data_IF_995078983462
#
_entry.id   IF_995078983462
#
_cell.length_a   1.000
_cell.length_b   1.000
_cell.length_c   1.000
_cell.angle_alpha   90.00
_cell.angle_beta   90.00
_cell.angle_gamma   90.00
#
_symmetry.space_group_name_H-M   'P 1'
#
loop_
_entity.id
_entity.type
_entity.pdbx_description
1 polymer ?
#
# COMPACT_ATOMS: atom_id res chain seq x y z
N UNK A 1 34.62 13.94 12.41
CA UNK A 1 34.21 12.56 11.58
C UNK A 1 32.60 12.55 11.57
N UNK A 2 31.85 13.25 10.84
CA UNK A 2 30.53 13.05 10.83
C UNK A 2 30.26 11.61 10.91
N UNK A 3 29.51 11.21 11.82
CA UNK A 3 28.85 9.72 12.47
C UNK A 3 27.84 10.14 11.23
N UNK A 4 28.19 8.56 10.30
CA UNK A 4 27.06 7.98 9.08
C UNK A 4 25.76 8.04 9.85
N UNK A 5 24.67 9.37 9.32
CA UNK A 5 23.42 9.06 10.08
C UNK A 5 23.00 8.00 9.89
N UNK A 6 23.30 6.40 9.74
CA UNK A 6 22.65 5.38 9.11
C UNK A 6 22.59 4.55 10.59
N UNK A 7 21.47 3.64 10.51
CA UNK A 7 20.91 2.99 11.73
C UNK A 7 20.06 2.01 10.82
N UNK A 8 20.53 0.50 11.01
CA UNK A 8 19.38 -0.59 11.06
C UNK A 8 18.34 -0.85 12.06
N UNK A 9 17.64 -0.44 12.27
CA UNK A 9 16.82 -0.73 13.01
C UNK A 9 16.09 -2.42 13.33
N UNK A 10 16.30 -2.90 12.30
CA UNK A 10 15.56 -4.25 11.91
C UNK A 10 15.97 -5.14 10.75
N UNK A 11 16.68 -6.44 11.28
CA UNK A 11 17.42 -7.35 10.34
C UNK A 11 16.21 -8.46 10.58
N UNK A 12 15.77 -8.71 9.81
CA UNK A 12 15.21 -10.26 10.12
C UNK A 12 14.67 -10.69 8.62
N UNK A 13 15.14 -12.05 8.59
CA UNK A 13 14.71 -13.29 7.57
C UNK A 13 13.43 -13.95 7.71
N UNK A 14 12.59 -13.65 6.33
CA UNK A 14 11.30 -13.80 6.45
C UNK A 14 10.67 -14.77 5.25
N UNK A 15 9.84 -15.20 5.31
CA UNK A 15 9.34 -15.89 4.25
C UNK A 15 9.17 -15.57 2.88
N UNK A 16 9.19 -13.69 2.79
CA UNK A 16 9.80 -13.28 1.04
C UNK A 16 11.56 -12.94 1.10
N UNK A 17 11.70 -13.44 1.92
CA UNK A 17 13.18 -13.13 1.95
C UNK A 17 13.96 -12.35 3.53
N UNK A 18 15.16 -11.36 3.14
CA UNK A 18 15.50 -10.82 4.38
C UNK A 18 14.71 -9.34 4.15
N UNK A 19 14.21 -9.06 4.85
CA UNK A 19 13.54 -7.57 5.17
C UNK A 19 14.47 -6.96 6.03
N UNK A 20 15.24 -5.77 6.03
CA UNK A 20 15.29 -4.80 6.54
C UNK A 20 14.68 -3.33 6.83
N UNK A 21 15.09 -2.87 8.13
CA UNK A 21 14.57 -1.71 8.20
C UNK A 21 15.25 -0.54 8.30
N UNK A 22 15.63 0.62 7.55
CA UNK A 22 16.95 1.62 8.52
C UNK A 22 16.46 3.16 8.14
N UNK A 23 16.97 3.53 9.07
CA UNK A 23 17.09 5.30 9.01
C UNK A 23 18.38 5.26 8.17
N UNK A 24 18.23 6.52 7.65
CA UNK A 24 19.29 7.32 7.32
C UNK A 24 19.12 8.77 6.68
N UNK A 25 20.48 9.53 6.72
CA UNK A 25 20.08 10.55 5.97
C UNK A 25 20.69 10.94 4.66
N UNK A 26 20.05 11.79 4.07
CA UNK A 26 19.99 11.88 2.52
C UNK A 26 21.01 12.91 2.54
N UNK A 27 22.01 12.34 1.72
CA UNK A 27 23.75 12.98 1.87
C UNK A 27 23.28 14.45 0.89
N UNK A 28 22.68 14.50 -0.04
CA UNK A 28 22.32 15.82 -1.16
C UNK A 28 21.34 16.42 -0.35
N UNK A 29 20.87 16.34 0.73
CA UNK A 29 20.21 16.93 1.32
C UNK A 29 19.81 17.39 2.92
N UNK A 30 21.25 17.55 3.53
CA UNK A 30 21.43 17.31 5.11
C UNK A 30 20.20 17.56 5.92
N UNK A 31 20.11 17.21 7.03
CA UNK A 31 19.24 17.36 7.97
C UNK A 31 17.80 16.59 7.77
N UNK A 32 17.58 15.59 6.07
CA UNK A 32 16.75 15.14 5.43
C UNK A 32 16.85 13.55 6.25
N UNK A 33 16.05 12.88 7.38
CA UNK A 33 16.06 12.07 7.21
C UNK A 33 15.40 10.61 7.01
N UNK A 34 15.55 10.00 6.24
CA UNK A 34 14.63 8.74 6.01
C UNK A 34 14.50 7.47 6.31
N UNK A 35 13.26 7.18 6.20
CA UNK A 35 13.22 5.31 6.65
C UNK A 35 13.01 4.71 5.51
N UNK A 36 13.85 3.52 5.59
CA UNK A 36 14.16 2.65 3.76
C UNK A 36 13.59 1.21 4.39
N UNK A 37 13.21 0.51 3.81
CA UNK A 37 13.02 -0.48 3.87
C UNK A 37 13.25 -1.61 2.67
N UNK A 38 14.68 -2.56 2.82
CA UNK A 38 14.74 -3.45 1.57
C UNK A 38 13.92 -4.50 1.99
N UNK A 39 14.56 -5.30 0.89
CA UNK A 39 14.00 -6.87 0.75
C UNK A 39 15.06 -7.66 -0.25
N UNK A 40 15.80 -8.92 0.26
CA UNK A 40 17.13 -9.01 -0.09
C UNK A 40 18.06 -8.01 -0.51
N UNK A 41 18.26 -7.50 0.00
CA UNK A 41 19.44 -6.08 -0.29
C UNK A 41 19.18 -5.24 -1.48
N UNK A 42 17.33 -5.24 -2.01
CA UNK A 42 16.88 -4.49 -2.59
C UNK A 42 16.05 -3.29 -2.78
N UNK A 43 15.77 -2.61 -3.05
CA UNK A 43 15.11 -1.38 -2.57
C UNK A 43 13.69 -1.36 -2.90
N UNK A 44 12.86 -1.09 -1.43
CA UNK A 44 11.42 -1.92 -1.61
C UNK A 44 10.64 -0.70 -1.88
N UNK A 45 11.15 0.59 -0.29
CA UNK A 45 10.29 1.60 -0.37
C UNK A 45 10.94 2.51 0.69
N UNK A 46 10.46 3.81 0.54
CA UNK A 46 11.03 4.85 1.45
C UNK A 46 9.89 6.03 1.95
N UNK A 47 10.14 6.44 3.10
CA UNK A 47 9.64 7.35 3.48
C UNK A 47 9.71 8.84 2.81
N UNK A 48 10.63 8.94 1.69
CA UNK A 48 10.82 10.28 0.89
C UNK A 48 9.78 10.59 -0.12
N UNK A 49 9.47 9.62 -0.82
CA UNK A 49 8.44 10.11 -1.85
C UNK A 49 7.43 8.59 -1.64
N UNK A 50 6.31 9.63 -0.90
CA UNK A 50 5.21 9.13 -0.79
C UNK A 50 3.44 9.33 -1.24
N UNK A 51 3.82 10.05 -2.23
CA UNK A 51 2.65 10.68 -2.81
C UNK A 51 1.87 10.01 -3.90
N UNK A 52 2.18 9.05 -3.94
CA UNK A 52 1.57 7.64 -5.12
C UNK A 52 0.52 6.92 -4.12
N UNK A 53 1.20 6.62 -2.82
CA UNK A 53 0.28 6.05 -1.54
C UNK A 53 -0.62 6.97 -1.25
N UNK A 54 -0.28 7.74 -1.13
CA UNK A 54 -1.81 8.68 -0.34
C UNK A 54 -2.60 9.21 -1.49
N UNK A 55 -2.00 9.54 -3.28
CA UNK A 55 -2.71 9.37 -4.11
C UNK A 55 -3.70 8.34 -4.40
N UNK A 56 -3.22 7.23 -4.17
CA UNK A 56 -4.15 6.25 -4.22
C UNK A 56 -5.56 5.95 -3.20
N UNK A 57 -5.10 6.52 -1.90
CA UNK A 57 -6.14 6.75 -0.85
C UNK A 57 -7.03 7.87 -1.22
N UNK A 58 -6.42 8.93 -1.81
CA UNK A 58 -7.19 10.09 -1.75
C UNK A 58 -8.39 10.40 -3.41
N UNK A 59 -7.57 9.62 -3.94
CA UNK A 59 -8.42 9.65 -5.29
C UNK A 59 -9.52 8.96 -5.38
N UNK A 60 -9.45 7.16 -4.83
CA UNK A 60 -10.52 6.68 -4.47
C UNK A 60 -11.38 7.12 -3.46
N UNK A 61 -10.98 8.29 -2.34
CA UNK A 61 -12.11 8.17 -1.51
C UNK A 61 -12.39 9.51 -2.27
N UNK A 62 -11.75 10.20 -3.30
CA UNK A 62 -13.12 11.30 -4.11
C UNK A 62 -13.88 10.46 -5.23
N UNK A 63 -13.42 9.07 -5.16
CA UNK A 63 -14.67 8.74 -6.34
C UNK A 63 -15.76 8.00 -5.32
N UNK A 64 -15.99 7.87 -4.34
CA UNK A 64 -16.72 7.29 -3.58
C UNK A 64 -17.19 8.35 -2.73
N UNK A 65 -18.27 8.53 -2.98
CA UNK A 65 -20.02 10.00 -2.30
C UNK A 65 -20.05 9.21 -0.70
N UNK A 66 -20.11 8.31 -0.40
CA UNK A 66 -20.28 8.11 0.68
C UNK A 66 -19.77 8.67 2.08
N UNK A 67 -20.41 8.79 3.28
CA UNK A 67 -19.57 9.48 4.33
C UNK A 67 -19.28 8.58 6.10
N UNK A 68 -19.69 7.07 5.70
CA UNK A 68 -19.34 5.93 6.70
C UNK A 68 -18.70 5.04 5.97
N UNK A 69 -17.17 5.48 5.43
CA UNK A 69 -16.86 4.27 4.97
C UNK A 69 -16.10 3.55 5.56
N UNK A 70 -16.36 2.42 5.15
CA UNK A 70 -15.51 1.18 5.44
C UNK A 70 -14.16 1.05 4.78
N UNK A 71 -12.82 1.02 4.73
CA UNK A 71 -11.56 0.76 4.04
C UNK A 71 -10.73 -0.50 4.54
N UNK A 72 -10.36 -1.16 3.77
CA UNK A 72 -9.44 -2.39 3.51
C UNK A 72 -8.35 -2.05 2.82
N UNK A 73 -6.81 -2.16 3.70
CA UNK A 73 -5.75 -1.40 3.00
C UNK A 73 -5.29 -3.22 2.88
N UNK A 74 -4.82 -3.48 2.15
CA UNK A 74 -3.73 -4.79 1.89
C UNK A 74 -2.29 -3.98 2.02
N UNK A 75 -1.12 -4.35 2.67
CA UNK A 75 -0.24 -3.95 3.21
C UNK A 75 -0.11 -2.49 3.94
N UNK A 76 0.75 -2.59 4.89
CA UNK A 76 0.66 -1.58 6.21
C UNK A 76 2.29 -0.93 5.32
N UNK A 77 3.18 -1.64 4.94
CA UNK A 77 4.36 -0.89 4.27
C UNK A 77 5.43 0.16 5.66
N UNK A 78 5.07 1.51 5.25
CA UNK A 78 4.96 2.18 6.38
C UNK A 78 4.12 3.01 6.63
N UNK A 79 3.00 3.08 5.96
CA UNK A 79 1.36 3.59 7.06
C UNK A 79 1.03 4.52 6.04
N UNK A 80 1.36 5.01 4.96
CA UNK A 80 1.16 6.03 4.60
C UNK A 80 -0.16 5.75 3.48
N UNK A 81 -0.91 4.89 3.05
CA UNK A 81 -2.07 4.80 2.08
C UNK A 81 -2.96 4.47 3.39
N UNK A 82 -2.73 3.77 4.71
CA UNK A 82 -3.53 3.97 5.88
C UNK A 82 -4.08 5.11 5.96
N UNK A 83 -3.16 6.27 6.70
CA UNK A 83 -2.71 7.23 7.59
C UNK A 83 -4.06 8.20 6.75
N UNK A 84 -3.56 8.26 5.35
CA UNK A 84 -4.20 8.93 4.48
C UNK A 84 -5.82 8.97 4.90
N UNK A 85 -5.96 8.31 4.77
CA UNK A 85 -7.83 7.11 5.04
C UNK A 85 -8.17 7.66 6.33
N UNK A 86 -7.33 7.74 7.19
CA UNK A 86 -7.58 8.30 8.82
C UNK A 86 -7.66 9.72 8.63
N UNK A 87 -7.04 10.93 8.08
CA UNK A 87 -7.69 12.05 8.14
C UNK A 87 -8.65 12.60 7.71
N UNK A 88 -9.71 11.45 7.14
CA UNK A 88 -10.92 11.47 7.34
C UNK A 88 -11.99 11.50 7.77
N UNK A 89 -12.68 12.43 7.91
CA UNK A 89 -13.55 12.58 8.91
C UNK A 89 -15.13 11.30 8.52
N UNK A 90 -15.19 10.98 7.05
CA UNK A 90 -15.68 10.31 6.48
C UNK A 90 -15.51 8.75 6.77
N UNK A 91 -14.25 8.57 7.35
CA UNK A 91 -13.56 7.42 7.51
C UNK A 91 -13.91 6.72 9.03
N UNK A 92 -14.79 5.74 9.01
CA UNK A 92 -15.14 5.23 10.35
C UNK A 92 -14.74 4.06 10.83
N UNK A 93 -13.49 2.93 9.97
CA UNK A 93 -12.80 2.02 10.08
C UNK A 93 -11.98 1.76 8.80
N UNK A 94 -10.56 1.58 9.02
CA UNK A 94 -9.44 1.10 8.15
C UNK A 94 -9.01 -0.32 9.15
N UNK A 95 -9.35 -1.67 8.23
CA UNK A 95 -8.64 -2.29 8.48
C UNK A 95 -7.24 -2.61 7.96
N UNK A 96 -6.33 -2.68 8.05
CA UNK A 96 -4.94 -3.18 7.02
C UNK A 96 -4.78 -4.98 7.88
N UNK A 97 -4.49 -5.38 6.10
CA UNK A 97 -4.33 -6.85 6.33
C UNK A 97 -2.94 -6.42 5.88
N UNK A 98 -1.83 -6.99 6.76
CA UNK A 98 -0.42 -7.13 6.50
C UNK A 98 -0.07 -8.53 7.19
N UNK A 99 0.92 -9.39 6.10
CA UNK A 99 1.67 -10.67 6.01
C UNK A 99 2.84 -10.64 6.50
N UNK A 100 3.64 -9.54 6.60
CA UNK A 100 4.65 -9.48 7.79
C UNK A 100 4.60 -9.15 9.23
N UNK A 101 4.87 -10.52 9.97
CA UNK A 101 4.58 -10.18 11.35
C UNK A 101 5.82 -8.83 12.10
N UNK A 102 6.93 -8.81 10.90
CA UNK A 102 7.89 -7.97 11.33
C UNK A 102 7.47 -6.02 10.96
N UNK A 103 6.59 -6.14 9.78
CA UNK A 103 5.81 -5.21 9.31
C UNK A 103 5.41 -4.84 10.72
N UNK A 104 4.24 -5.48 11.35
CA UNK A 104 3.32 -4.83 12.51
C UNK A 104 4.10 -4.65 13.96
N UNK A 105 5.30 -5.51 14.15
CA UNK A 105 5.96 -5.29 15.17
C UNK A 105 6.75 -4.32 14.95
N UNK A 106 7.08 -3.12 13.60
CA UNK A 106 7.95 -2.17 13.49
C UNK A 106 6.43 -0.67 14.17
N UNK A 107 5.66 -1.02 13.81
CA UNK A 107 4.12 0.18 13.70
C UNK A 107 4.64 -0.12 15.73
N UNK A 108 4.11 -1.02 16.18
CA UNK A 108 4.01 -1.55 17.72
C UNK A 108 5.41 -0.79 18.41
N UNK A 109 6.67 -0.92 17.91
CA UNK A 109 7.49 -1.10 18.32
C UNK A 109 7.90 0.54 17.84
N UNK A 110 6.99 1.29 17.73
CA UNK A 110 7.38 2.60 16.83
C UNK A 110 8.88 3.28 16.44
N UNK A 111 8.86 1.95 15.06
CA UNK A 111 10.06 1.72 14.15
C UNK A 111 9.99 2.99 12.95
N UNK A 112 8.84 2.92 12.47
CA UNK A 112 8.30 3.73 11.05
C UNK A 112 7.77 5.12 11.41
N UNK A 113 7.77 6.32 10.46
CA UNK A 113 7.34 7.37 10.72
C UNK A 113 6.44 7.66 11.09
N UNK A 114 5.20 7.02 10.96
CA UNK A 114 3.41 7.13 11.39
C UNK A 114 3.18 6.79 12.90
N UNK A 115 4.33 5.90 13.19
CA UNK A 115 3.88 4.97 14.13
C UNK A 115 3.21 5.57 15.60
N UNK A 116 3.35 6.94 15.56
CA UNK A 116 3.15 7.76 16.82
C UNK A 116 1.41 7.77 16.37
N UNK A 117 1.24 8.15 15.12
CA UNK A 117 -0.01 8.55 14.28
C UNK A 117 -1.10 7.36 14.55
N UNK A 118 -0.50 5.86 14.32
CA UNK A 118 -0.94 4.84 13.44
C UNK A 118 -1.53 4.19 14.88
N UNK A 119 -0.45 3.94 15.61
CA UNK A 119 -0.71 2.88 16.87
C UNK A 119 -2.16 2.71 17.62
N UNK A 120 -2.19 3.97 17.94
CA UNK A 120 -2.97 4.56 18.76
C UNK A 120 -4.43 5.20 18.52
N UNK A 121 -4.76 4.88 17.12
CA UNK A 121 -5.64 5.65 16.54
C UNK A 121 -7.02 4.25 16.73
N UNK A 122 -7.61 4.87 17.20
CA UNK A 122 -9.42 4.08 17.60
C UNK A 122 -10.31 3.19 16.07
N UNK A 123 -9.72 3.92 14.81
CA UNK A 123 -10.20 3.60 13.84
C UNK A 123 -9.88 2.67 13.31
N UNK A 124 -8.16 2.55 13.81
CA UNK A 124 -7.35 1.17 12.49
C UNK A 124 -7.01 0.06 13.17
N UNK A 125 -7.34 -0.68 12.41
CA UNK A 125 -7.24 -2.26 13.33
C UNK A 125 -6.68 -3.27 12.13
N UNK A 126 -4.98 -3.48 12.76
CA UNK A 126 -4.02 -4.60 11.83
C UNK A 126 -4.54 -5.76 12.11
N UNK A 127 -4.72 -6.58 11.14
CA UNK A 127 -5.43 -7.92 10.86
C UNK A 127 -3.72 -8.73 10.18
N UNK A 128 -2.90 -9.51 11.00
CA UNK A 128 -2.19 -10.39 10.68
C UNK A 128 -3.02 -11.32 9.69
N UNK A 129 -2.30 -11.29 8.00
CA UNK A 129 -2.50 -12.44 7.28
C UNK A 129 -2.42 -11.78 5.45
N UNK A 130 -2.74 -12.83 4.48
CA UNK A 130 -2.61 -12.51 3.19
C UNK A 130 -3.87 -11.97 3.05
N UNK A 131 -3.79 -11.03 2.17
CA UNK A 131 -5.26 -9.97 1.68
C UNK A 131 -5.15 -10.44 0.76
N UNK A 132 -4.48 -10.98 -0.76
CA UNK A 132 -4.89 -11.88 -1.68
C UNK A 132 -5.99 -12.87 -1.16
N UNK A 133 -5.62 -14.22 -0.29
CA UNK A 133 -6.09 -14.91 0.30
C UNK A 133 -6.82 -14.76 0.93
N UNK A 134 -7.62 -13.46 1.64
CA UNK A 134 -8.38 -12.76 2.13
C UNK A 134 -9.77 -12.91 1.06
N UNK A 135 -8.91 -11.88 -0.35
CA UNK A 135 -10.03 -11.36 -1.29
C UNK A 135 -10.38 -12.86 -1.85
N UNK A 136 -9.75 -13.94 -2.19
CA UNK A 136 -10.66 -15.20 -2.59
C UNK A 136 -11.47 -15.73 -1.74
N UNK A 137 -11.65 -16.09 -0.51
CA UNK A 137 -12.19 -16.21 -0.08
C UNK A 137 -14.05 -15.70 0.23
N UNK A 138 -14.57 -16.42 1.03
CA UNK A 138 -15.71 -15.51 1.43
C UNK A 138 -15.90 -14.11 1.94
N UNK A 139 -16.99 -13.33 1.69
CA UNK A 139 -16.80 -12.37 2.01
C UNK A 139 -17.51 -12.12 2.92
N UNK A 140 -17.00 -12.31 4.48
CA UNK A 140 -18.00 -11.86 5.75
C UNK A 140 -18.19 -10.30 5.84
N UNK A 141 -17.33 -9.21 5.35
CA UNK A 141 -17.73 -8.11 5.53
C UNK A 141 -17.52 -7.92 4.08
N UNK A 142 -18.18 -6.58 3.92
CA UNK A 142 -18.51 -5.65 2.99
C UNK A 142 -17.37 -3.85 3.06
N UNK A 143 -16.33 -3.33 2.43
CA UNK A 143 -16.00 -2.15 2.65
C UNK A 143 -16.30 -1.44 1.47
N UNK A 144 -16.24 -0.36 1.71
CA UNK A 144 -16.67 0.73 0.81
C UNK A 144 -15.19 0.76 -0.65
N UNK A 145 -13.78 0.84 0.31
CA UNK A 145 -12.60 1.09 -0.08
C UNK A 145 -12.14 -0.26 -0.24
N UNK A 146 -11.83 -0.75 -1.43
CA UNK A 146 -10.78 -1.78 -1.17
C UNK A 146 -9.32 -0.89 -1.73
N UNK A 147 -7.97 -1.30 -1.01
CA UNK A 147 -6.98 -0.26 -1.36
C UNK A 147 -5.32 -1.79 -1.57
N UNK A 148 -5.03 -1.44 -2.67
CA UNK A 148 -4.33 -2.73 -2.29
C UNK A 148 -2.51 -1.85 -2.41
N UNK A 149 -1.67 -2.23 -1.70
CA UNK A 149 -0.73 -1.77 -1.66
C UNK A 149 0.54 -2.83 -1.22
N UNK A 150 1.01 -3.67 -2.12
CA UNK A 150 1.27 -4.65 -1.56
C UNK A 150 2.96 -4.84 -2.42
N UNK A 151 2.12 -5.68 -4.00
CA UNK A 151 3.35 -5.76 -4.80
C UNK A 151 3.96 -5.07 -5.38
N UNK A 152 5.00 -4.84 -6.43
CA UNK A 152 5.98 -3.51 -7.14
C UNK A 152 5.02 -3.40 -8.18
N UNK A 153 4.27 -4.74 -8.86
CA UNK A 153 3.02 -4.39 -10.05
C UNK A 153 2.51 -5.62 -10.09
N UNK A 154 1.44 -5.49 -11.45
CA UNK A 154 0.62 -6.96 -11.31
C UNK A 154 1.80 -7.71 -12.25
N UNK A 155 2.59 -7.31 -13.08
CA UNK A 155 3.71 -8.69 -13.39
C UNK A 155 4.92 -8.66 -13.04
N UNK A 156 5.57 -7.80 -12.16
CA UNK A 156 6.16 -8.43 -10.76
C UNK A 156 5.67 -8.01 -9.19
N UNK A 157 5.91 -9.66 -9.28
CA UNK A 157 4.61 -9.12 -7.94
C UNK A 157 6.15 -10.02 -6.24
N UNK A 158 5.75 -10.03 -4.95
CA UNK A 158 6.51 -10.39 -4.48
C UNK A 158 6.25 -11.97 -3.82
N UNK A 159 5.33 -12.70 -4.24
CA UNK A 159 5.24 -13.44 -4.28
C UNK A 159 4.58 -14.00 -5.54
N UNK A 160 4.54 -15.80 -5.62
CA UNK A 160 4.45 -15.98 -7.18
C UNK A 160 2.26 -16.15 -6.87
N UNK A 161 2.29 -16.64 -5.95
CA UNK A 161 0.79 -17.06 -6.30
C UNK A 161 -0.25 -15.84 -6.09
N UNK A 162 0.23 -14.42 -5.53
CA UNK A 162 -0.62 -13.56 -5.99
C UNK A 162 -1.05 -12.95 -7.44
N UNK A 163 -0.17 -13.95 -8.54
CA UNK A 163 -0.65 -13.54 -9.87
C UNK A 163 -2.20 -13.49 -10.32
N UNK A 164 -3.17 -15.00 -9.24
CA UNK A 164 -4.34 -14.82 -9.18
C UNK A 164 -5.10 -13.95 -9.09
N UNK A 165 -4.52 -13.19 -8.30
CA UNK A 165 -5.29 -11.78 -8.35
C UNK A 165 -5.77 -10.68 -9.13
N UNK A 166 -5.09 -10.67 -9.75
CA UNK A 166 -4.46 -9.63 -11.22
C UNK A 166 -5.43 -10.24 -12.39
N UNK A 167 -6.49 -11.47 -12.30
CA UNK A 167 -6.89 -12.22 -13.08
C UNK A 167 -8.56 -11.96 -13.12
N UNK A 168 -9.00 -11.93 -13.96
CA UNK A 168 -10.88 -11.92 -13.77
C UNK A 168 -11.31 -12.44 -13.23
N UNK A 169 -11.29 -13.82 -12.91
CA UNK A 169 -11.82 -14.89 -12.14
C UNK A 169 -11.41 -14.19 -10.29
N UNK A 170 -9.69 -13.80 -10.66
CA UNK A 170 -9.45 -12.91 -9.14
C UNK A 170 -10.05 -11.54 -8.79
N UNK A 171 -10.32 -10.91 -9.69
CA UNK A 171 -10.73 -9.69 -9.59
C UNK A 171 -12.60 -9.56 -9.30
N UNK A 172 -12.60 -10.84 -9.82
CA UNK A 172 -14.47 -10.92 -9.71
C UNK A 172 -14.46 -11.72 -7.88
N UNK A 173 -13.45 -12.54 -7.53
CA UNK A 173 -13.58 -12.89 -6.21
C UNK A 173 -13.58 -11.43 -4.75
N UNK A 174 -12.75 -10.86 -5.64
CA UNK A 174 -12.04 -9.14 -4.75
C UNK A 174 -13.58 -8.60 -4.80
N UNK A 175 -14.25 -8.59 -5.86
CA UNK A 175 -15.40 -7.37 -6.22
C UNK A 175 -16.90 -7.87 -5.40
N UNK A 176 -16.43 -9.07 -4.23
CA UNK A 176 -17.52 -9.65 -3.59
C UNK A 176 -17.19 -8.89 -2.41
N UNK A 177 -16.19 -8.48 -2.04
CA UNK A 177 -15.66 -7.59 -0.59
C UNK A 177 -16.18 -6.50 -0.78
N UNK A 178 -16.12 -5.90 -1.66
CA UNK A 178 -17.02 -4.51 -2.29
C UNK A 178 -18.28 -4.18 -1.77
N UNK A 179 -18.89 -2.84 -0.82
CA UNK A 179 -20.22 -2.79 -0.85
C UNK A 179 -20.28 -2.11 -2.45
N UNK A 180 -22.06 -1.75 -2.12
CA UNK A 180 -22.55 -1.43 -3.71
C UNK A 180 -21.77 0.54 -4.30
N UNK A 181 -21.21 0.36 -5.21
CA UNK A 181 -20.75 1.55 -5.41
C UNK A 181 -19.05 1.44 -5.01
N UNK A 182 -18.33 0.55 -4.31
CA UNK A 182 -17.18 0.04 -3.60
C UNK A 182 -16.72 0.60 -4.59
N UNK A 183 -14.97 1.21 -4.17
CA UNK A 183 -13.73 1.52 -4.93
C UNK A 183 -12.74 -0.07 -4.56
N UNK A 184 -12.58 -0.45 -5.82
CA UNK A 184 -10.74 -1.65 -5.61
C UNK A 184 -10.12 -0.10 -6.31
N UNK A 185 -9.06 -0.10 -5.37
CA UNK A 185 -7.79 0.79 -6.13
C UNK A 185 -6.49 -0.40 -5.66
N UNK A 186 -5.54 -0.40 -6.73
CA UNK A 186 -4.36 -0.61 -6.61
C UNK A 186 -3.08 -0.17 -7.09
N UNK A 187 -2.06 -0.22 -6.37
CA UNK A 187 -0.80 0.85 -6.23
C UNK A 187 -0.03 0.06 -7.52
N UNK A 188 0.59 0.44 -7.76
CA UNK A 188 1.71 -0.03 -9.16
C UNK A 188 2.89 0.68 -9.29
N UNK A 189 4.32 0.17 -9.58
CA UNK A 189 5.24 0.94 -9.84
C UNK A 189 5.68 0.91 -11.61
N UNK A 190 4.51 0.25 -12.46
CA UNK A 190 4.65 0.19 -13.69
C UNK A 190 3.04 -0.03 -14.20
N UNK A 191 2.93 1.06 -15.01
CA UNK A 191 1.55 0.61 -16.16
C UNK A 191 1.32 -0.63 -16.09
N UNK A 192 0.40 -1.53 -16.35
CA UNK A 192 -0.02 -3.00 -17.14
C UNK A 192 -1.30 -2.73 -17.69
N UNK A 193 -1.34 -2.17 -18.87
CA UNK A 193 -2.57 -2.29 -20.28
C UNK A 193 -3.28 -3.93 -19.57
N UNK A 194 -2.88 -5.05 -19.67
CA UNK A 194 -3.72 -6.15 -19.44
C UNK A 194 -4.34 -6.30 -17.92
N UNK A 195 -3.83 -5.95 -17.08
CA UNK A 195 -4.29 -5.32 -15.69
C UNK A 195 -5.50 -4.76 -15.94
N UNK A 196 -5.02 -3.48 -16.99
CA UNK A 196 -6.59 -2.64 -16.73
C UNK A 196 -7.51 -3.35 -17.89
N UNK A 197 -7.28 -4.02 -18.79
CA UNK A 197 -8.25 -4.71 -19.40
C UNK A 197 -8.97 -6.05 -19.05
N UNK A 198 -8.23 -6.53 -17.70
CA UNK A 198 -8.95 -7.57 -16.53
C UNK A 198 -9.94 -6.56 -15.85
N UNK A 199 -9.38 -5.27 -15.55
CA UNK A 199 -10.42 -4.40 -14.41
C UNK A 199 -11.96 -4.31 -15.16
N UNK A 200 -11.78 -3.89 -16.71
CA UNK A 200 -12.66 -3.33 -17.58
C UNK A 200 -13.64 -4.74 -17.90
N UNK A 201 -13.42 -6.11 -17.46
CA UNK A 201 -14.26 -6.94 -17.92
C UNK A 201 -14.59 -7.31 -16.67
N UNK A 202 -14.79 -6.84 -15.16
CA UNK A 202 -15.26 -7.45 -14.15
C UNK A 202 -15.36 -5.46 -13.71
N UNK A 203 -15.39 -4.38 -14.31
CA UNK A 203 -16.09 -3.08 -13.13
C UNK A 203 -16.29 -2.24 -14.36
N UNK A 204 -17.45 -1.72 -13.54
CA UNK A 204 -18.88 -0.77 -14.72
C UNK A 204 -17.43 0.34 -14.74
N UNK A 205 -16.50 0.85 -14.17
CA UNK A 205 -15.88 2.32 -14.36
C UNK A 205 -14.27 1.59 -13.93
N UNK A 206 -13.58 2.15 -14.66
CA UNK A 206 -12.19 1.60 -14.86
C UNK A 206 -11.52 3.19 -15.12
N UNK A 207 -10.73 3.81 -13.97
CA UNK A 207 -9.60 4.73 -13.89
C UNK A 207 -7.92 4.36 -13.57
N UNK A 208 -7.32 4.41 -14.64
CA UNK A 208 -5.16 4.48 -14.39
C UNK A 208 -4.82 5.60 -14.47
N UNK A 209 -4.45 5.95 -13.74
CA UNK A 209 -4.02 7.43 -13.08
C UNK A 209 -2.28 7.36 -13.00
N UNK A 210 -1.46 7.90 -13.89
CA UNK A 210 0.16 8.00 -13.15
C UNK A 210 0.12 9.05 -12.28
N UNK A 211 1.04 8.57 -11.45
CA UNK A 211 1.50 9.94 -10.35
C UNK A 211 2.92 9.92 -10.60
N UNK A 212 3.77 11.18 -11.20
CA UNK A 212 4.71 10.91 -11.32
C UNK A 212 5.26 12.06 -10.37
N UNK A 213 6.65 11.86 -9.67
CA UNK A 213 7.56 12.69 -8.94
C UNK A 213 9.57 12.41 -9.58
N UNK A 214 9.95 13.78 -9.45
CA UNK A 214 11.01 13.86 -10.04
C UNK A 214 11.85 13.63 -8.67
N UNK A 215 13.01 11.72 -8.91
CA UNK A 215 13.81 11.63 -7.78
C UNK A 215 15.12 12.74 -7.75
N UNK A 216 15.44 13.58 -6.80
CA UNK A 216 16.63 14.21 -7.05
C UNK A 216 17.75 13.20 -6.81
N UNK A 217 17.71 12.15 -6.29
CA UNK A 217 18.45 11.24 -5.83
C UNK A 217 19.46 10.49 -6.94
N UNK A 218 18.65 10.77 -8.32
CA UNK A 218 19.34 10.04 -9.36
C UNK A 218 19.06 10.94 -10.44
N UNK A 219 18.65 11.84 -10.09
CA UNK A 219 18.11 12.70 -11.56
C UNK A 219 17.13 12.32 -12.62
N UNK A 220 16.43 11.49 -11.64
CA UNK A 220 15.06 10.95 -12.91
C UNK A 220 13.89 11.41 -12.66
N UNK A 221 12.94 11.18 -13.52
CA UNK A 221 11.40 11.21 -13.10
C UNK A 221 10.99 9.80 -13.07
N UNK A 222 10.26 9.62 -11.76
CA UNK A 222 9.71 8.29 -11.56
C UNK A 222 8.16 8.38 -12.08
N UNK A 223 7.59 7.21 -11.80
CA UNK A 223 6.30 7.14 -12.36
C UNK A 223 5.72 6.11 -12.16
N UNK A 224 4.69 6.23 -10.67
CA UNK A 224 3.71 5.24 -10.55
C UNK A 224 2.92 5.27 -10.82
N UNK A 225 2.24 3.95 -10.94
CA UNK A 225 0.34 4.19 -11.76
C UNK A 225 -0.37 3.52 -10.76
N UNK A 226 -1.79 4.19 -10.96
CA UNK A 226 -2.87 4.34 -9.94
C UNK A 226 -4.12 3.04 -10.56
N UNK A 227 -4.59 2.43 -10.36
CA UNK A 227 -5.64 1.73 -10.75
C UNK A 227 -6.94 1.68 -10.12
N UNK A 228 -7.68 2.32 -10.41
CA UNK A 228 -9.29 2.47 -9.77
C UNK A 228 -10.20 1.44 -10.63
N UNK A 229 -11.33 1.08 -9.72
CA UNK A 229 -12.48 0.62 -10.90
C UNK A 229 -13.16 0.63 -9.88
N UNK A 230 -14.97 0.68 -10.00
CA UNK A 230 -15.75 0.84 -9.34
C UNK A 230 -16.94 -0.12 -9.69
N UNK A 231 -17.05 -1.00 -8.54
CA UNK A 231 -18.46 -2.40 -8.18
C UNK A 231 -19.62 -1.81 -8.76
#
# INVERSE_FOLDING_TARGET
>A
MSDSNFEILSYEMTPLGILCLRRREVLSQPGTIVTEVTLNHEFLMSSLYTDSERALTRTAMEMHAGAELKILVGGLGLGYTASEALLSKRVVSVEVVELLPQVISWLKKELIPLSCELRDEPRLVITPGDVFRRLRGPADDLFDLILIDVDHSPDERLDEENVSFYTVPGLQAARRHLAADGILAVWSYAESTPFADALRAVFEEVRVEPVSHHNELVDQQCTDWLFFARG
#
